data_IF_972527197688
#
_entry.id   IF_972527197688
#
_cell.length_a   1.000
_cell.length_b   1.000
_cell.length_c   1.000
_cell.angle_alpha   90.00
_cell.angle_beta   90.00
_cell.angle_gamma   90.00
#
_symmetry.space_group_name_H-M   'P 1'
#
loop_
_entity.id
_entity.type
_entity.pdbx_description
1 polymer ?
#
# COMPACT_ATOMS: atom_id res chain seq x y z
N UNK A 1 23.64 -5.43 -2.09
CA UNK A 1 22.04 -6.03 -1.30
C UNK A 1 21.00 -5.07 -1.04
N UNK A 2 21.27 -3.80 -1.34
CA UNK A 2 20.28 -2.59 -1.21
C UNK A 2 19.45 -2.52 -2.61
N UNK A 3 19.61 -2.94 -3.61
CA UNK A 3 18.92 -3.08 -5.24
C UNK A 3 17.53 -3.82 -5.08
N UNK A 4 18.12 -5.03 -4.20
CA UNK A 4 16.67 -6.26 -4.42
C UNK A 4 16.03 -6.07 -3.10
N UNK A 5 16.11 -4.96 -2.13
CA UNK A 5 15.42 -4.89 -1.14
C UNK A 5 14.40 -3.29 -1.24
N UNK A 6 14.86 -2.70 -2.33
CA UNK A 6 14.62 -1.19 -3.29
C UNK A 6 13.56 -1.91 -4.23
N UNK A 7 13.83 -2.51 -4.88
CA UNK A 7 13.09 -3.89 -6.25
C UNK A 7 11.99 -4.29 -5.29
N UNK A 8 12.07 -4.97 -4.16
CA UNK A 8 11.14 -5.83 -3.35
C UNK A 8 9.91 -4.84 -2.87
N UNK A 9 10.68 -4.02 -2.35
CA UNK A 9 9.63 -2.77 -1.80
C UNK A 9 8.57 -2.17 -2.94
N UNK A 10 8.84 -1.52 -3.78
CA UNK A 10 8.36 -1.06 -4.81
C UNK A 10 7.64 -1.73 -5.34
N UNK A 11 7.89 -2.94 -5.52
CA UNK A 11 6.77 -3.99 -5.78
C UNK A 11 5.50 -4.70 -5.22
N UNK A 12 6.04 -4.68 -3.82
CA UNK A 12 4.85 -4.77 -2.71
C UNK A 12 3.95 -3.39 -2.51
N UNK A 13 4.69 -2.32 -2.85
CA UNK A 13 4.00 -0.95 -2.57
C UNK A 13 2.91 -0.76 -3.67
N UNK A 14 3.50 -0.65 -4.81
CA UNK A 14 2.74 -1.05 -6.25
C UNK A 14 1.53 -1.97 -6.03
N UNK A 15 1.98 -3.66 -5.44
CA UNK A 15 0.96 -4.46 -6.14
C UNK A 15 -0.15 -4.12 -4.87
N UNK A 16 0.17 -3.72 -3.51
CA UNK A 16 -1.14 -3.16 -2.56
C UNK A 16 -1.55 -1.94 -2.83
N UNK A 17 -1.29 -1.30 -3.99
CA UNK A 17 -1.86 0.07 -4.41
C UNK A 17 -2.66 -0.51 -5.50
N UNK A 18 -2.47 -1.41 -6.27
CA UNK A 18 -3.26 -1.75 -7.37
C UNK A 18 -4.51 -2.73 -6.89
N UNK A 19 -4.21 -3.52 -5.60
CA UNK A 19 -5.45 -4.30 -5.20
C UNK A 19 -6.02 -3.25 -4.59
N UNK A 20 -5.43 -2.56 -3.46
CA UNK A 20 -6.74 -2.12 -2.94
C UNK A 20 -7.42 -1.00 -4.00
N UNK A 21 -6.90 -0.31 -5.45
CA UNK A 21 -7.74 0.20 -6.17
C UNK A 21 -8.87 -0.97 -6.86
N UNK A 22 -8.17 -2.16 -7.48
CA UNK A 22 -8.94 -3.36 -7.51
C UNK A 22 -10.61 -3.29 -6.76
N UNK A 23 -10.20 -3.10 -5.75
CA UNK A 23 -11.74 -3.15 -4.64
C UNK A 23 -12.59 -1.96 -4.71
N UNK A 24 -12.15 -1.15 -4.65
CA UNK A 24 -12.91 0.07 -5.33
C UNK A 24 -13.40 0.36 -6.13
N UNK A 25 -12.67 -0.47 -7.35
CA UNK A 25 -13.54 -0.66 -9.04
C UNK A 25 -14.28 -1.70 -8.66
N UNK A 26 -14.22 -3.21 -7.93
CA UNK A 26 -14.98 -3.73 -7.87
C UNK A 26 -16.38 -3.05 -7.05
N UNK A 27 -16.15 -2.59 -6.17
CA UNK A 27 -17.40 -1.68 -5.26
C UNK A 27 -17.82 -0.95 -6.28
N UNK A 28 -17.19 0.13 -7.28
CA UNK A 28 -17.94 1.04 -7.99
C UNK A 28 -18.84 0.52 -8.81
N UNK A 29 -18.53 -0.58 -9.56
CA UNK A 29 -19.18 -1.95 -10.45
C UNK A 29 -20.20 -2.51 -9.93
N UNK A 30 -20.48 -2.98 -8.63
CA UNK A 30 -21.11 -3.45 -7.93
C UNK A 30 -22.73 -2.64 -7.28
N UNK A 31 -21.96 -1.43 -6.91
CA UNK A 31 -23.02 -0.18 -6.39
C UNK A 31 -23.87 -0.09 -7.41
N UNK A 32 -24.08 0.11 -8.65
CA UNK A 32 -25.48 0.20 -9.10
C UNK A 32 -26.66 -0.86 -9.12
N UNK A 33 -25.74 -2.23 -9.13
CA UNK A 33 -27.12 -3.17 -8.66
C UNK A 33 -27.22 -3.64 -7.18
N UNK A 34 -27.10 -2.72 -6.34
CA UNK A 34 -27.56 -2.70 -5.00
C UNK A 34 -28.64 -1.85 -5.03
N UNK A 35 -29.59 -2.55 -4.26
CA UNK A 35 -31.29 -1.45 -4.03
C UNK A 35 -31.24 -0.89 -2.99
N UNK A 36 -31.48 0.46 -2.96
CA UNK A 36 -31.99 1.25 -1.87
C UNK A 36 -30.30 1.89 -1.34
N UNK A 37 -30.08 2.79 -1.70
CA UNK A 37 -28.87 3.45 -1.26
C UNK A 37 -29.13 4.54 -0.19
N UNK A 38 -30.62 5.06 -0.28
CA UNK A 38 -30.56 5.96 0.56
C UNK A 38 -30.87 5.28 2.40
N UNK A 39 -31.21 3.46 2.58
CA UNK A 39 -31.36 2.93 3.53
C UNK A 39 -30.31 2.53 5.01
N UNK A 40 -30.19 3.25 5.54
CA UNK A 40 -28.74 2.73 7.06
C UNK A 40 -29.42 1.37 7.31
N UNK A 41 -27.94 0.67 7.35
CA UNK A 41 -26.69 1.09 7.59
C UNK A 41 -25.41 1.02 5.96
N UNK A 42 -24.24 1.62 6.74
CA UNK A 42 -23.33 1.58 5.20
C UNK A 42 -23.06 1.20 4.62
N UNK A 43 -23.68 1.18 3.38
CA UNK A 43 -23.05 0.25 2.13
C UNK A 43 -22.05 0.03 1.98
N UNK A 44 -21.05 0.52 1.67
CA UNK A 44 -19.47 0.19 1.96
C UNK A 44 -19.03 -1.18 2.61
N UNK A 45 -19.37 -1.37 3.65
CA UNK A 45 -19.51 -2.13 4.46
C UNK A 45 -19.92 -3.78 4.13
N UNK A 46 -21.46 -3.44 3.82
CA UNK A 46 -22.36 -4.37 3.04
C UNK A 46 -22.00 -4.95 1.58
N UNK A 47 -21.56 -4.51 0.91
CA UNK A 47 -21.25 -4.09 -0.20
C UNK A 47 -19.72 -5.14 -0.19
N UNK A 48 -19.30 -4.75 0.31
CA UNK A 48 -17.59 -5.22 0.74
C UNK A 48 -18.04 -6.62 1.18
N UNK A 49 -19.26 -6.85 1.96
CA UNK A 49 -19.27 -8.51 2.58
C UNK A 49 -19.85 -8.84 1.62
N UNK A 50 -20.91 -8.47 0.94
CA UNK A 50 -21.62 -9.29 -0.35
C UNK A 50 -20.60 -9.74 -1.39
N UNK A 51 -19.75 -9.11 -1.56
CA UNK A 51 -18.45 -9.42 -2.68
C UNK A 51 -17.37 -9.87 -1.99
N UNK A 52 -17.14 -10.65 -0.93
CA UNK A 52 -15.77 -10.64 -0.09
C UNK A 52 -14.48 -9.92 -0.43
N UNK A 53 -14.73 -8.98 -0.73
CA UNK A 53 -13.52 -7.89 -0.82
C UNK A 53 -12.94 -7.72 0.68
N UNK A 54 -14.01 -8.21 1.24
CA UNK A 54 -12.66 -7.86 3.03
C UNK A 54 -11.31 -8.37 2.78
N UNK A 55 -11.46 -9.46 2.14
CA UNK A 55 -10.08 -10.37 2.12
C UNK A 55 -8.99 -9.54 1.31
N UNK A 56 -9.16 -9.30 0.20
CA UNK A 56 -8.22 -8.22 -0.53
C UNK A 56 -7.72 -7.07 -0.12
N UNK A 57 -9.10 -6.38 0.23
CA UNK A 57 -8.78 -4.90 1.05
C UNK A 57 -8.11 -4.25 2.28
N UNK A 58 -7.85 -5.66 2.91
CA UNK A 58 -7.11 -5.75 4.28
C UNK A 58 -5.80 -5.97 4.16
N UNK A 59 -5.61 -6.87 2.96
CA UNK A 59 -4.55 -7.69 2.59
C UNK A 59 -3.37 -6.37 1.91
N UNK A 60 -4.14 -5.81 1.08
CA UNK A 60 -3.72 -4.48 0.49
C UNK A 60 -3.21 -3.20 1.08
N UNK A 61 -3.63 -3.01 2.13
CA UNK A 61 -3.45 -2.25 3.59
C UNK A 61 -2.19 -2.61 3.94
N UNK A 62 -1.87 -3.51 4.73
CA UNK A 62 -1.03 -4.93 4.84
C UNK A 62 0.05 -4.26 3.91
N UNK A 63 -0.41 -4.88 2.88
CA UNK A 63 0.93 -4.52 1.63
C UNK A 63 1.43 -3.14 1.74
N UNK A 64 0.69 -2.20 1.12
CA UNK A 64 0.71 -0.80 1.53
C UNK A 64 1.65 -0.28 2.92
N UNK A 65 1.31 -0.84 3.66
CA UNK A 65 2.14 -0.32 5.47
C UNK A 65 3.55 -1.41 5.03
N UNK A 66 3.76 -2.55 4.86
CA UNK A 66 4.86 -3.26 4.62
C UNK A 66 5.78 -2.65 4.10
N UNK A 67 5.62 -1.95 2.46
CA UNK A 67 6.44 -1.13 1.46
C UNK A 67 6.38 0.16 1.60
N UNK A 68 5.42 0.51 2.50
CA UNK A 68 6.13 2.13 3.06
C UNK A 68 7.22 2.26 4.12
N UNK A 69 6.95 0.70 4.87
CA UNK A 69 8.16 0.79 6.14
C UNK A 69 9.64 0.33 5.68
N UNK A 70 9.61 -0.85 4.56
CA UNK A 70 10.36 -0.65 3.99
C UNK A 70 11.16 0.45 3.14
N UNK A 71 10.39 0.68 2.55
CA UNK A 71 11.13 2.43 1.80
C UNK A 71 11.10 3.42 2.80
N UNK A 72 11.34 3.67 4.02
CA UNK A 72 11.33 4.38 5.03
C UNK A 72 12.94 4.25 5.68
N UNK A 73 13.14 2.56 5.48
CA UNK A 73 14.27 1.46 6.33
C UNK A 73 15.05 2.06 5.12
N UNK A 74 15.29 1.88 4.12
CA UNK A 74 16.02 2.33 2.95
C UNK A 74 16.47 3.97 2.75
N UNK A 75 15.53 4.57 2.92
CA UNK A 75 15.76 5.68 2.83
C UNK A 75 16.40 6.52 4.11
N UNK A 76 16.48 6.02 5.10
CA UNK A 76 17.20 5.84 6.51
C UNK A 76 18.85 5.49 6.07
N UNK A 77 18.90 3.85 5.50
CA UNK A 77 20.50 3.66 5.05
C UNK A 77 21.04 4.41 4.43
N UNK A 78 20.16 4.53 3.23
CA UNK A 78 20.77 5.95 2.17
C UNK A 78 21.28 6.95 3.05
N UNK A 79 20.80 7.61 3.54
CA UNK A 79 21.02 8.90 4.55
C UNK A 79 21.96 8.62 5.25
N UNK A 80 21.87 7.37 5.85
CA UNK A 80 23.31 7.67 6.62
C UNK A 80 24.74 7.29 6.17
N UNK A 81 24.24 6.45 5.30
CA UNK A 81 25.34 5.97 4.54
C UNK A 81 26.37 7.34 3.37
N UNK A 82 25.35 8.66 3.10
CA UNK A 82 25.72 9.67 2.55
C UNK A 82 26.56 10.75 4.17
N UNK A 83 26.05 10.67 5.45
CA UNK A 83 26.47 11.22 5.82
C UNK A 83 27.69 10.93 6.25
N UNK A 84 28.16 9.60 6.48
CA UNK A 84 29.45 9.20 6.90
C UNK A 84 30.45 9.51 5.50
N UNK A 85 30.20 9.62 4.22
CA UNK A 85 30.69 9.46 3.24
C UNK A 85 31.41 10.90 3.15
N UNK A 86 30.27 12.12 3.37
CA UNK A 86 31.00 13.62 3.64
C UNK A 86 31.64 13.90 4.62
N UNK A 87 31.25 13.55 6.10
CA UNK A 87 32.42 13.25 7.23
C UNK A 87 34.20 13.01 6.83
N UNK A 88 33.85 12.10 6.06
CA UNK A 88 35.34 11.32 5.34
C UNK A 88 36.22 12.24 4.34
N UNK A 89 35.49 13.32 3.77
CA UNK A 89 36.13 14.06 2.37
C UNK A 89 36.72 14.97 3.69
N UNK A 90 35.74 15.60 4.51
CA UNK A 90 36.47 16.40 5.65
C UNK A 90 37.69 16.42 6.68
N UNK A 91 37.73 14.84 6.52
CA UNK A 91 39.19 14.72 7.61
C UNK A 91 40.28 14.62 6.47
N UNK A 92 40.29 14.55 5.00
CA UNK A 92 41.11 14.77 4.90
C UNK A 92 42.17 16.05 4.02
#
# INVERSE_FOLDING_TARGET
MNKLLLSAGSIFLISGVILFGMVHMAIANYAPNMPGWSDPPGKFSLAMEATMLIAPYVTGILFMIIGILLFLALYRDLSKNNKNKVQCIDQK
#
